data_IF_237984770166
#
_entry.id   IF_237984770166
#
_cell.length_a   1.000
_cell.length_b   1.000
_cell.length_c   1.000
_cell.angle_alpha   90.00
_cell.angle_beta   90.00
_cell.angle_gamma   90.00
#
_symmetry.space_group_name_H-M   'P 1'
#
loop_
_entity.id
_entity.type
_entity.pdbx_description
1 polymer ?
#
# COMPACT_ATOMS: atom_id res chain seq x y z
N UNK A 1 3.52 -42.31 24.17
CA UNK A 1 4.90 -41.59 23.78
C UNK A 1 4.96 -41.28 24.41
N UNK A 2 6.23 -41.55 24.41
CA UNK A 2 7.45 -40.89 25.58
C UNK A 2 7.66 -39.00 25.05
N UNK A 3 8.20 -38.47 26.08
CA UNK A 3 8.53 -36.92 25.64
C UNK A 3 9.63 -37.29 24.86
N UNK A 4 10.50 -38.55 24.65
CA UNK A 4 11.98 -38.30 24.13
C UNK A 4 11.36 -38.46 22.82
N UNK A 5 9.97 -39.28 22.15
CA UNK A 5 9.88 -39.49 21.10
C UNK A 5 9.25 -38.40 20.30
N UNK A 6 8.84 -37.56 20.90
CA UNK A 6 7.91 -36.21 20.21
C UNK A 6 9.14 -35.05 20.17
N UNK A 7 9.94 -35.66 21.06
CA UNK A 7 11.69 -34.43 20.89
C UNK A 7 12.48 -34.38 19.48
N UNK A 8 12.50 -35.84 19.22
CA UNK A 8 13.57 -36.55 18.29
C UNK A 8 12.48 -36.52 16.78
N UNK A 9 11.36 -36.16 17.08
CA UNK A 9 10.27 -36.56 16.20
C UNK A 9 10.18 -34.81 15.29
N UNK A 10 10.57 -33.93 16.28
CA UNK A 10 9.98 -32.21 15.96
C UNK A 10 12.09 -32.24 15.83
N UNK A 11 12.78 -32.75 16.22
CA UNK A 11 13.87 -31.90 16.04
C UNK A 11 14.12 -32.57 14.38
N UNK A 12 13.97 -33.92 14.25
CA UNK A 12 13.75 -34.49 12.53
C UNK A 12 13.40 -33.83 11.56
N UNK A 13 12.01 -33.05 11.78
CA UNK A 13 11.29 -32.33 11.46
C UNK A 13 12.14 -30.86 10.89
N UNK A 14 12.85 -30.31 12.22
CA UNK A 14 13.40 -29.21 11.93
C UNK A 14 14.96 -29.28 11.25
N UNK A 15 15.22 -30.02 11.03
CA UNK A 15 16.79 -30.45 10.03
C UNK A 15 16.08 -30.37 8.88
N UNK A 16 14.78 -30.32 8.41
CA UNK A 16 14.53 -30.45 6.57
C UNK A 16 14.65 -29.91 5.92
N UNK A 17 14.60 -27.99 6.76
CA UNK A 17 15.52 -26.79 5.62
C UNK A 17 15.99 -25.57 6.30
N UNK A 18 17.09 -25.32 5.54
CA UNK A 18 17.54 -24.14 5.85
C UNK A 18 17.24 -22.64 6.78
N UNK A 19 16.63 -23.40 7.94
CA UNK A 19 16.44 -22.00 8.91
C UNK A 19 16.88 -21.63 10.10
N UNK A 20 16.85 -20.48 10.45
CA UNK A 20 17.87 -19.76 11.83
C UNK A 20 18.21 -20.60 12.61
N UNK A 21 19.19 -20.50 13.15
CA UNK A 21 19.66 -21.11 14.35
C UNK A 21 18.89 -20.69 15.90
N UNK A 22 18.16 -19.53 15.86
CA UNK A 22 17.17 -19.30 16.70
C UNK A 22 15.79 -20.32 16.94
N UNK A 23 15.32 -20.76 15.49
CA UNK A 23 14.34 -22.46 15.98
C UNK A 23 14.54 -23.09 16.80
N UNK A 24 16.22 -24.01 16.37
CA UNK A 24 16.73 -24.92 17.27
C UNK A 24 16.88 -24.79 18.69
N UNK A 25 17.13 -23.54 19.19
CA UNK A 25 17.11 -23.46 21.34
C UNK A 25 15.24 -23.65 21.38
N UNK A 26 14.63 -23.01 20.78
CA UNK A 26 13.23 -22.84 20.61
C UNK A 26 13.14 -24.32 20.93
N UNK A 27 13.08 -25.29 19.78
CA UNK A 27 12.84 -26.55 19.88
C UNK A 27 12.95 -27.36 21.26
N UNK A 28 14.26 -27.50 21.91
CA UNK A 28 14.51 -28.02 23.15
C UNK A 28 13.69 -27.73 24.38
N UNK A 29 12.79 -26.38 24.09
CA UNK A 29 11.98 -26.10 25.60
C UNK A 29 10.63 -26.50 25.62
N UNK A 30 10.30 -26.37 24.14
CA UNK A 30 8.69 -26.76 23.82
C UNK A 30 8.13 -28.21 24.34
N UNK A 31 9.08 -29.53 24.53
CA UNK A 31 8.54 -30.53 24.53
C UNK A 31 8.18 -30.60 26.30
N UNK A 32 9.09 -30.36 26.96
CA UNK A 32 9.08 -30.53 28.14
C UNK A 32 8.15 -29.01 28.97
N UNK A 33 7.83 -28.09 28.53
CA UNK A 33 7.16 -26.74 28.73
C UNK A 33 5.53 -27.35 29.07
N UNK A 34 5.22 -26.87 30.16
CA UNK A 34 3.42 -27.03 30.62
C UNK A 34 3.06 -26.07 29.60
N UNK A 35 1.51 -26.41 29.22
CA UNK A 35 0.33 -25.95 28.44
C UNK A 35 0.47 -23.87 29.17
N UNK A 36 0.16 -24.27 29.99
CA UNK A 36 0.18 -22.67 30.45
C UNK A 36 1.62 -21.80 30.35
N UNK A 37 2.69 -22.31 30.80
CA UNK A 37 4.27 -22.17 29.82
C UNK A 37 4.57 -22.08 28.42
N UNK A 38 3.82 -22.33 27.48
CA UNK A 38 3.98 -22.62 26.48
C UNK A 38 2.84 -21.23 25.91
N UNK A 39 1.53 -21.48 26.23
CA UNK A 39 0.99 -19.75 26.22
C UNK A 39 1.96 -18.54 26.88
N UNK A 40 2.16 -18.33 27.57
CA UNK A 40 3.24 -17.50 28.23
C UNK A 40 4.71 -17.10 26.74
N UNK A 41 5.11 -18.04 26.65
CA UNK A 41 6.07 -18.32 25.20
C UNK A 41 5.56 -17.29 24.43
N UNK A 42 4.30 -17.91 24.35
CA UNK A 42 4.00 -17.34 22.45
C UNK A 42 3.10 -16.22 22.65
N UNK A 43 2.97 -15.91 23.82
CA UNK A 43 2.12 -13.92 24.45
C UNK A 43 3.70 -13.41 24.33
N UNK A 44 4.43 -13.86 24.62
CA UNK A 44 5.93 -13.33 24.61
C UNK A 44 7.15 -12.85 23.60
N UNK A 45 6.50 -14.34 22.42
CA UNK A 45 7.45 -13.76 20.94
C UNK A 45 6.40 -12.30 20.59
N UNK A 46 7.50 -11.36 20.30
CA UNK A 46 6.97 -9.98 19.35
C UNK A 46 6.96 -10.70 17.59
N UNK A 47 5.26 -10.70 17.68
CA UNK A 47 5.02 -10.96 16.56
C UNK A 47 5.04 -10.10 15.59
N UNK A 48 6.17 -9.55 14.71
CA UNK A 48 6.92 -8.68 14.02
C UNK A 48 5.36 -7.77 13.25
N UNK A 49 4.41 -7.09 13.94
CA UNK A 49 3.58 -6.04 13.22
C UNK A 49 3.94 -5.13 11.83
N UNK A 50 4.45 -5.68 11.19
CA UNK A 50 4.62 -4.73 9.67
C UNK A 50 3.04 -4.62 9.62
N UNK A 51 3.53 -3.15 9.79
CA UNK A 51 1.73 -2.14 9.05
C UNK A 51 2.18 -2.88 7.63
N UNK A 52 2.22 -3.36 6.72
CA UNK A 52 2.36 -4.07 5.46
C UNK A 52 0.96 -3.75 4.78
N UNK A 53 0.23 -2.94 5.23
CA UNK A 53 -0.91 -2.37 4.22
C UNK A 53 -0.54 -1.22 3.68
N UNK A 54 -1.31 -1.31 2.38
CA UNK A 54 -0.53 -0.34 1.33
C UNK A 54 -1.61 1.16 2.03
N UNK A 55 -1.20 2.40 2.13
CA UNK A 55 -2.44 3.47 2.09
C UNK A 55 -2.91 3.38 0.82
N UNK A 56 -3.98 4.72 0.99
CA UNK A 56 -4.71 4.75 -0.17
C UNK A 56 -3.91 5.57 -1.50
N UNK A 57 -2.55 6.12 -1.11
CA UNK A 57 -1.96 6.86 -1.96
C UNK A 57 -1.26 5.81 -2.82
N UNK A 58 -0.69 4.91 -2.32
CA UNK A 58 0.63 3.97 -2.72
C UNK A 58 -0.78 2.67 -3.52
N UNK A 59 -1.78 2.52 -3.13
CA UNK A 59 -2.89 1.72 -4.24
C UNK A 59 -3.11 2.33 -5.31
N UNK A 60 -3.46 3.49 -5.36
CA UNK A 60 -4.41 4.65 -6.66
C UNK A 60 -2.22 4.14 -7.30
N UNK A 61 -1.37 4.71 -6.43
CA UNK A 61 0.27 4.52 -7.70
C UNK A 61 0.13 3.45 -8.41
N UNK A 62 -0.03 2.45 -7.60
CA UNK A 62 0.26 0.77 -8.38
C UNK A 62 -1.17 0.39 -9.19
N UNK A 63 -1.74 1.04 -9.12
CA UNK A 63 -3.63 1.15 -9.87
C UNK A 63 -3.40 1.54 -11.53
N UNK A 64 -2.52 3.09 -11.32
CA UNK A 64 -1.98 3.62 -12.40
C UNK A 64 -0.87 2.99 -12.69
N UNK A 65 0.26 2.40 -12.07
CA UNK A 65 1.24 1.61 -12.88
C UNK A 65 1.41 0.31 -13.07
N UNK A 66 0.01 -0.29 -12.67
CA UNK A 66 -0.57 -1.82 -13.45
C UNK A 66 -1.68 -1.62 -14.23
N UNK A 67 -2.12 -0.35 -14.93
CA UNK A 67 -3.12 0.10 -15.42
C UNK A 67 -4.62 -0.55 -15.17
N UNK A 68 -4.60 -0.82 -14.17
CA UNK A 68 -5.63 -2.00 -13.29
C UNK A 68 -7.23 -0.48 -13.27
N UNK A 69 -8.09 -1.66 -14.47
CA UNK A 69 -9.67 -1.15 -14.01
C UNK A 69 -9.84 -1.10 -12.23
N UNK A 70 -11.08 -0.84 -12.21
CA UNK A 70 -11.87 -1.19 -10.90
C UNK A 70 -12.35 -2.30 -10.97
N UNK A 71 -12.74 -3.02 -11.45
CA UNK A 71 -12.81 -4.44 -11.14
C UNK A 71 -11.41 -5.51 -11.29
N UNK A 72 -10.53 -5.15 -11.86
CA UNK A 72 -9.52 -5.52 -11.47
C UNK A 72 -8.95 -5.70 -10.51
N UNK A 73 -9.38 -4.51 -9.87
CA UNK A 73 -8.46 -3.95 -8.56
C UNK A 73 -9.45 -4.71 -7.37
N UNK A 74 -10.52 -4.51 -7.43
CA UNK A 74 -11.79 -5.44 -6.37
C UNK A 74 -11.33 -7.14 -6.62
N UNK A 75 -10.88 -7.66 -7.84
CA UNK A 75 -10.80 -8.82 -7.47
C UNK A 75 -9.66 -9.52 -7.25
N UNK A 76 -7.92 -8.50 -7.13
CA UNK A 76 -7.05 -8.46 -7.00
C UNK A 76 -7.15 -9.11 -5.38
N UNK A 77 -7.83 -7.33 -5.02
CA UNK A 77 -7.86 -7.25 -3.41
C UNK A 77 -8.77 -8.52 -2.58
N UNK A 78 -9.81 -9.09 -3.51
CA UNK A 78 -10.42 -10.20 -2.71
C UNK A 78 -9.57 -11.70 -2.99
N UNK A 79 -9.34 -11.69 -4.11
CA UNK A 79 -8.01 -12.57 -3.66
C UNK A 79 -7.04 -13.19 -3.07
N UNK A 80 -6.51 -12.02 -2.77
CA UNK A 80 -5.22 -11.67 -1.70
C UNK A 80 -6.42 -11.95 0.08
N UNK A 81 -7.42 -11.23 0.06
CA UNK A 81 -8.30 -11.07 1.48
C UNK A 81 -8.36 -12.81 1.52
N UNK A 82 -9.15 -13.61 0.42
CA UNK A 82 -9.47 -14.88 0.67
C UNK A 82 -7.92 -15.73 0.95
N UNK A 83 -6.72 -15.62 0.53
CA UNK A 83 -5.50 -16.19 1.25
C UNK A 83 -5.22 -15.67 2.68
N UNK A 84 -5.78 -14.78 3.49
CA UNK A 84 -5.88 -13.91 4.92
C UNK A 84 -4.78 -12.86 4.53
N UNK A 85 -4.64 -11.98 3.36
CA UNK A 85 -3.95 -11.18 3.29
C UNK A 85 -4.63 -9.59 3.16
N UNK A 86 -5.35 -9.69 4.24
CA UNK A 86 -5.35 -7.75 4.18
C UNK A 86 -4.46 -6.80 3.74
N UNK A 87 -4.17 -6.30 3.04
CA UNK A 87 -2.88 -5.05 3.00
C UNK A 87 -3.48 -4.36 1.90
N UNK A 88 -4.38 -4.37 0.92
CA UNK A 88 -4.68 -3.27 -0.18
C UNK A 88 -6.51 -2.72 0.68
N UNK A 89 -6.40 -1.09 0.75
CA UNK A 89 -7.45 -0.47 1.18
C UNK A 89 -8.49 -0.77 0.06
N UNK A 90 -9.83 -0.55 0.26
CA UNK A 90 -11.31 -0.80 -0.17
C UNK A 90 -11.13 0.49 -1.08
N UNK A 91 -11.84 0.10 -2.44
CA UNK A 91 -12.21 0.78 -3.52
C UNK A 91 -12.80 2.39 -3.22
N UNK A 92 -13.55 2.13 -2.32
CA UNK A 92 -14.53 3.14 -1.68
C UNK A 92 -13.60 4.10 -0.89
N UNK A 93 -12.51 3.75 -0.47
CA UNK A 93 -11.35 4.78 0.30
C UNK A 93 -10.53 5.25 -0.81
N UNK A 94 -10.36 4.71 -2.25
CA UNK A 94 -9.25 4.79 -3.15
C UNK A 94 -10.09 6.18 -3.58
N UNK A 95 -11.62 6.55 -3.78
CA UNK A 95 -12.42 6.72 -4.78
C UNK A 95 -12.08 8.02 -3.92
N UNK A 96 -12.57 8.46 -2.62
CA UNK A 96 -13.24 9.26 -1.41
C UNK A 96 -11.45 10.45 -1.56
N UNK A 97 -10.24 9.37 -1.50
CA UNK A 97 -8.68 10.00 -1.96
C UNK A 97 -8.32 10.39 -3.33
N UNK A 98 -9.18 9.67 -4.49
CA UNK A 98 -9.00 10.27 -5.64
C UNK A 98 -10.22 12.08 -5.63
N UNK A 99 -10.73 12.01 -4.91
CA UNK A 99 -11.71 13.39 -5.09
C UNK A 99 -11.04 14.23 -4.15
N UNK A 100 -10.38 14.11 -2.87
CA UNK A 100 -9.31 14.64 -2.47
C UNK A 100 -7.85 15.18 -3.33
N UNK A 101 -7.32 14.42 -3.81
CA UNK A 101 -6.61 14.99 -4.34
C UNK A 101 -6.55 16.04 -5.79
N UNK A 102 -8.10 15.66 -6.66
CA UNK A 102 -8.42 16.53 -7.96
C UNK A 102 -9.08 17.72 -7.38
N UNK A 103 -8.09 18.95 -8.22
CA UNK A 103 -8.49 20.11 -7.84
C UNK A 103 -9.93 20.61 -7.84
N UNK A 104 -10.62 21.64 -7.52
CA UNK A 104 -11.98 22.17 -7.26
C UNK A 104 -12.12 22.97 -8.23
N UNK A 105 -13.71 23.18 -9.00
CA UNK A 105 -13.85 24.21 -9.47
C UNK A 105 -13.78 23.74 -11.25
N UNK A 106 -13.77 21.88 -11.02
CA UNK A 106 -13.94 21.76 -12.56
C UNK A 106 -14.90 21.74 -13.48
N UNK A 107 -15.15 22.65 -14.52
CA UNK A 107 -16.01 23.13 -15.29
C UNK A 107 -16.08 22.02 -16.59
N UNK A 108 -17.38 20.79 -16.68
CA UNK A 108 -17.18 20.04 -18.12
C UNK A 108 -18.03 20.59 -18.88
N UNK A 109 -17.70 20.43 -19.86
CA UNK A 109 -18.54 20.78 -21.21
C UNK A 109 -18.51 19.95 -22.18
N UNK A 110 -19.31 19.05 -23.48
CA UNK A 110 -19.18 18.52 -24.39
C UNK A 110 -17.92 19.15 -25.17
N UNK A 111 -16.99 20.17 -25.09
CA UNK A 111 -16.26 20.29 -26.32
C UNK A 111 -14.91 20.51 -25.09
N UNK A 112 -15.20 20.91 -23.78
CA UNK A 112 -13.83 21.09 -23.24
C UNK A 112 -13.99 20.86 -21.81
N UNK A 113 -12.84 20.98 -21.08
CA UNK A 113 -12.72 20.83 -19.73
C UNK A 113 -11.98 21.81 -19.23
N UNK A 114 -12.50 22.73 -18.52
CA UNK A 114 -11.52 23.78 -17.76
C UNK A 114 -11.76 24.11 -16.20
N UNK A 115 -10.25 24.22 -15.79
CA UNK A 115 -9.99 24.08 -14.62
C UNK A 115 -9.80 25.90 -14.14
N UNK A 116 -9.86 26.51 -12.77
CA UNK A 116 -9.60 27.79 -12.48
C UNK A 116 -8.05 27.47 -12.28
N UNK A 117 -7.46 28.74 -12.82
CA UNK A 117 -5.93 28.42 -12.47
C UNK A 117 -5.24 28.50 -11.32
N UNK A 118 -6.00 29.82 -10.48
CA UNK A 118 -5.66 29.46 -9.06
C UNK A 118 -6.20 28.05 -7.55
N UNK A 119 -7.32 27.48 -8.44
CA UNK A 119 -7.46 26.13 -7.63
C UNK A 119 -6.42 25.26 -8.06
N UNK A 120 -5.69 25.27 -9.77
CA UNK A 120 -4.48 24.49 -10.02
C UNK A 120 -3.24 24.67 -9.12
N UNK A 121 -2.90 25.74 -9.07
CA UNK A 121 -1.91 26.39 -8.78
C UNK A 121 -1.75 26.02 -7.12
N UNK A 122 -2.77 26.48 -6.10
CA UNK A 122 -3.13 26.05 -4.57
C UNK A 122 -3.26 24.46 -4.77
N UNK A 123 -3.77 24.01 -5.23
CA UNK A 123 -3.88 22.47 -5.10
C UNK A 123 -2.28 21.79 -5.25
N UNK A 124 -1.96 21.92 -6.26
CA UNK A 124 -0.78 21.92 -6.47
C UNK A 124 0.23 22.28 -5.58
N UNK A 125 0.90 23.27 -5.13
CA UNK A 125 1.50 23.75 -3.93
C UNK A 125 1.17 23.46 -3.01
N UNK A 126 0.06 23.31 -2.15
CA UNK A 126 -0.06 22.30 -1.10
C UNK A 126 -0.20 20.94 -1.28
N UNK A 127 0.01 20.14 -2.39
CA UNK A 127 0.34 18.82 -2.63
C UNK A 127 2.01 18.39 -2.44
N UNK A 128 2.67 19.38 -2.98
CA UNK A 128 3.93 19.70 -2.99
C UNK A 128 4.91 19.61 -1.46
N UNK A 129 3.80 20.61 -0.86
CA UNK A 129 4.23 21.03 0.71
C UNK A 129 4.05 18.92 1.62
N UNK A 130 2.75 18.68 1.51
CA UNK A 130 2.40 17.56 2.41
C UNK A 130 3.52 16.63 1.65
N UNK A 131 4.17 16.52 0.06
CA UNK A 131 5.32 15.45 0.23
C UNK A 131 6.46 15.37 1.36
N UNK A 132 6.53 16.65 1.97
CA UNK A 132 7.68 16.72 2.11
C UNK A 132 7.87 16.23 3.89
N UNK A 133 9.01 15.84 4.20
CA UNK A 133 8.90 15.49 5.77
C UNK A 133 9.20 16.65 6.58
N UNK A 134 8.84 16.55 7.64
CA UNK A 134 8.50 17.42 8.99
C UNK A 134 10.52 18.23 8.77
N UNK A 135 11.22 16.99 8.59
CA UNK A 135 12.72 17.91 8.72
C UNK A 135 13.05 18.66 7.80
N UNK A 136 12.80 18.19 6.66
CA UNK A 136 12.68 19.27 5.13
C UNK A 136 12.09 20.75 5.22
N UNK A 137 10.65 20.61 6.04
CA UNK A 137 10.07 21.68 6.49
C UNK A 137 10.81 22.74 7.15
N UNK A 138 11.44 22.11 7.98
CA UNK A 138 12.37 22.74 9.04
C UNK A 138 13.58 23.42 8.40
N UNK A 139 13.71 22.39 7.63
CA UNK A 139 15.27 23.02 6.58
C UNK A 139 14.57 24.08 5.81
N UNK A 140 13.52 24.55 6.11
CA UNK A 140 12.79 25.56 4.69
C UNK A 140 12.37 26.96 5.78
N UNK A 141 13.74 27.21 6.65
CA UNK A 141 13.13 28.47 7.34
C UNK A 141 12.80 29.74 6.95
N UNK A 142 11.87 29.66 6.01
CA UNK A 142 12.08 30.99 5.15
C UNK A 142 10.53 31.44 5.23
N UNK A 143 9.35 32.38 5.70
CA UNK A 143 8.74 33.27 5.84
C UNK A 143 7.97 32.97 3.95
N UNK A 144 8.84 32.83 2.97
CA UNK A 144 7.73 32.82 2.04
C UNK A 144 8.94 31.92 0.93
N UNK A 145 7.86 31.09 0.39
CA UNK A 145 8.01 30.28 -0.71
C UNK A 145 7.52 30.55 -1.89
N UNK A 146 8.48 30.35 -3.08
CA UNK A 146 8.22 30.58 -4.29
C UNK A 146 7.22 29.94 -5.21
N UNK A 147 6.27 29.41 -5.93
CA UNK A 147 6.31 28.36 -6.39
C UNK A 147 6.68 28.86 -7.78
N UNK A 148 7.64 28.46 -8.47
CA UNK A 148 7.78 28.53 -9.69
C UNK A 148 7.20 27.59 -11.13
N UNK A 149 6.41 27.81 -11.95
CA UNK A 149 5.62 27.01 -12.65
C UNK A 149 5.62 27.55 -13.89
N UNK A 150 5.73 25.80 -15.12
CA UNK A 150 6.18 26.14 -16.24
C UNK A 150 4.76 25.88 -16.98
N UNK A 151 4.06 26.58 -17.85
CA UNK A 151 3.13 26.14 -18.89
C UNK A 151 3.26 26.15 -20.52
N UNK A 152 2.16 25.61 -20.99
CA UNK A 152 2.09 25.44 -22.25
C UNK A 152 0.79 24.44 -22.82
N UNK A 153 0.53 24.32 -24.48
CA UNK A 153 -0.29 23.64 -24.78
C UNK A 153 -0.03 23.21 -25.54
N UNK A 154 -0.54 21.94 -26.63
CA UNK A 154 -0.21 20.87 -27.59
C UNK A 154 -1.24 20.13 -27.58
N UNK A 155 -1.42 19.60 -29.57
CA UNK A 155 -2.84 18.88 -29.52
C UNK A 155 -2.26 17.71 -30.33
N UNK A 156 -2.64 16.49 -29.58
CA UNK A 156 -2.88 15.07 -30.31
C UNK A 156 -3.68 14.85 -31.26
N UNK A 157 -3.98 14.65 -32.27
CA UNK A 157 -4.54 13.47 -33.18
C UNK A 157 -4.93 12.34 -32.89
N UNK A 158 -5.97 11.54 -32.87
CA UNK A 158 -6.35 10.40 -32.70
C UNK A 158 -6.72 9.88 -33.60
N UNK A 159 -6.15 8.33 -34.04
CA UNK A 159 -6.93 7.61 -34.99
C UNK A 159 -7.46 7.02 -34.47
N UNK A 160 -8.95 6.62 -34.29
CA UNK A 160 -9.90 5.61 -33.89
C UNK A 160 -10.10 5.01 -34.72
N UNK A 161 -9.59 3.23 -34.56
CA UNK A 161 -9.91 1.90 -35.01
C UNK A 161 -11.33 1.91 -34.07
N UNK A 162 -12.39 2.83 -35.13
CA UNK A 162 -13.91 1.87 -34.67
C UNK A 162 -14.23 1.42 -35.80
N UNK A 163 -14.03 0.22 -36.14
CA UNK A 163 -14.88 -0.46 -37.45
C UNK A 163 -16.61 -0.11 -36.81
N UNK A 164 -17.36 0.22 -37.78
CA UNK A 164 -18.87 0.46 -37.86
C UNK A 164 -19.32 -1.02 -38.17
N UNK A 165 -19.15 -2.38 -37.64
CA UNK A 165 -20.43 -3.04 -37.76
C UNK A 165 -21.61 -2.87 -37.82
N UNK A 166 -21.85 -2.77 -39.46
CA UNK A 166 -23.28 -2.57 -39.62
C UNK A 166 -23.75 -4.21 -39.79
#
# INVERSE_FOLDING_TARGET
>A
MSTEEVTDTFNAMLKKEDQPLDAVKIANVLPTASPKRLKRIVKSIPTPSFNSAFTEEEAIALMLQLQLSRDKYIILRKALKEKGVEVLPSYDALQERKKSIIPTGITVSDRKVTVGISSLLENTASRIVSTLTVEQLNKINHSEVKLICKWGCDGSSLLSESECIN
#
